data_IF_434207236522
#
_entry.id   IF_434207236522
#
_cell.length_a   1.000
_cell.length_b   1.000
_cell.length_c   1.000
_cell.angle_alpha   90.00
_cell.angle_beta   90.00
_cell.angle_gamma   90.00
#
_symmetry.space_group_name_H-M   'P 1'
#
loop_
_entity.id
_entity.type
_entity.pdbx_description
1 polymer ?
#
# COMPACT_ATOMS: atom_id res chain seq x y z
N UNK A 1 -10.37 21.64 -21.75
CA UNK A 1 -9.33 21.17 -20.83
C UNK A 1 -9.86 21.38 -19.08
N UNK A 2 -10.99 22.17 -18.67
CA UNK A 2 -11.70 22.89 -17.61
C UNK A 2 -12.10 21.27 -17.03
N UNK A 3 -13.06 20.70 -17.76
CA UNK A 3 -13.67 19.28 -17.27
C UNK A 3 -12.77 18.29 -16.77
N UNK A 4 -11.54 18.03 -17.50
CA UNK A 4 -10.84 16.89 -16.76
C UNK A 4 -9.92 17.37 -15.60
N UNK A 5 -10.12 18.99 -15.52
CA UNK A 5 -9.01 19.66 -14.45
C UNK A 5 -9.74 19.48 -13.46
N UNK A 6 -10.99 19.14 -13.81
CA UNK A 6 -12.21 19.63 -12.10
C UNK A 6 -12.24 18.25 -11.73
N UNK A 7 -12.18 17.23 -12.65
CA UNK A 7 -12.58 15.91 -12.49
C UNK A 7 -11.31 14.97 -11.53
N UNK A 8 -9.59 15.49 -11.84
CA UNK A 8 -8.64 15.10 -11.16
C UNK A 8 -8.73 15.71 -9.64
N UNK A 9 -9.27 17.14 -9.42
CA UNK A 9 -9.01 17.56 -8.10
C UNK A 9 -10.28 16.60 -7.18
N UNK A 10 -10.94 16.28 -8.05
CA UNK A 10 -11.73 15.73 -6.85
C UNK A 10 -11.39 13.80 -6.87
N UNK A 11 -10.55 13.54 -7.55
CA UNK A 11 -10.37 12.08 -7.32
C UNK A 11 -9.31 12.09 -6.71
N UNK A 12 -8.48 13.32 -6.34
CA UNK A 12 -7.21 13.56 -5.75
C UNK A 12 -7.55 13.91 -4.48
N UNK A 13 -8.40 14.91 -3.90
CA UNK A 13 -9.14 14.92 -3.09
C UNK A 13 -9.96 13.84 -1.98
N UNK A 14 -10.02 12.79 -3.01
CA UNK A 14 -10.97 11.33 -2.69
C UNK A 14 -10.34 10.14 -1.76
N UNK A 15 -8.49 10.49 -2.94
CA UNK A 15 -7.80 9.43 -2.60
C UNK A 15 -7.44 9.89 -1.33
N UNK A 16 -6.38 11.19 -1.45
CA UNK A 16 -5.71 11.74 -0.30
C UNK A 16 -6.88 11.76 1.17
N UNK A 17 -8.03 11.23 1.07
CA UNK A 17 -9.00 11.67 2.47
C UNK A 17 -9.01 10.18 3.31
N UNK A 18 -9.30 9.42 1.68
CA UNK A 18 -9.50 7.87 2.22
C UNK A 18 -8.15 7.69 2.86
N UNK A 19 -6.81 7.59 2.50
CA UNK A 19 -5.67 7.48 3.04
C UNK A 19 -5.84 7.93 4.61
N UNK A 20 -5.67 9.20 4.77
CA UNK A 20 -5.56 9.99 5.56
C UNK A 20 -6.72 9.27 6.74
N UNK A 21 -7.93 8.63 6.36
CA UNK A 21 -8.66 8.55 7.39
C UNK A 21 -8.63 6.95 7.33
N UNK A 22 -7.54 6.13 6.84
CA UNK A 22 -7.68 4.63 7.14
C UNK A 22 -5.86 4.54 7.81
N UNK A 23 -4.98 5.39 7.79
CA UNK A 23 -3.32 5.17 7.54
C UNK A 23 -3.08 5.19 8.70
N UNK A 24 -3.97 6.01 9.98
CA UNK A 24 -4.06 6.23 11.55
C UNK A 24 -3.93 4.83 12.15
N UNK A 25 -3.83 3.44 11.88
CA UNK A 25 -3.99 2.52 12.58
C UNK A 25 -3.72 1.18 11.92
N UNK A 26 -3.01 0.70 12.26
CA UNK A 26 -1.67 -0.52 11.27
C UNK A 26 -2.66 -2.05 11.68
N UNK A 27 -3.45 -2.13 12.97
CA UNK A 27 -4.18 -2.94 13.36
C UNK A 27 -5.66 -3.01 13.63
N UNK A 28 -6.45 -3.30 12.68
CA UNK A 28 -7.69 -2.94 13.21
C UNK A 28 -8.23 -2.94 13.80
N UNK A 29 -8.61 -1.90 15.16
CA UNK A 29 -9.21 -1.99 16.40
C UNK A 29 -10.98 -1.79 15.77
N UNK A 30 -11.19 -2.77 16.85
CA UNK A 30 -13.12 -2.77 16.80
C UNK A 30 -13.95 -1.62 15.83
N UNK A 31 -13.45 -0.79 15.35
CA UNK A 31 -13.84 0.70 14.66
C UNK A 31 -12.89 1.37 13.76
N UNK A 32 -11.87 0.56 13.94
CA UNK A 32 -10.59 1.66 12.34
C UNK A 32 -10.44 0.57 11.50
N UNK A 33 -10.89 1.01 10.38
CA UNK A 33 -10.65 0.68 8.38
C UNK A 33 -9.25 0.04 8.62
N UNK A 34 -9.10 -1.16 8.11
CA UNK A 34 -7.51 -1.27 7.58
C UNK A 34 -7.18 -0.25 6.76
N UNK A 35 -5.36 0.19 6.58
CA UNK A 35 -4.36 1.13 5.52
C UNK A 35 -5.21 0.89 4.33
N UNK A 36 -5.58 1.78 3.48
CA UNK A 36 -6.45 1.80 2.30
C UNK A 36 -4.96 2.25 1.70
N UNK A 37 -3.88 2.69 1.88
CA UNK A 37 -2.90 3.26 1.70
C UNK A 37 -2.03 2.64 0.40
N UNK A 38 -1.92 0.89 0.45
CA UNK A 38 -1.71 0.56 -0.71
C UNK A 38 -2.73 0.33 -2.08
N UNK A 39 -4.40 0.04 -1.34
CA UNK A 39 -5.29 -0.05 -2.51
C UNK A 39 -4.69 1.32 -3.05
N UNK A 40 -5.02 3.12 -2.66
CA UNK A 40 -4.67 4.01 -3.11
C UNK A 40 -3.70 4.30 -3.86
N UNK A 41 -2.50 3.64 -3.64
CA UNK A 41 -1.37 4.09 -4.59
C UNK A 41 -1.66 3.08 -6.00
N UNK A 42 -2.19 2.30 -5.89
CA UNK A 42 -2.34 1.38 -6.98
C UNK A 42 -3.45 2.13 -8.08
N UNK A 43 -5.09 2.77 -7.04
CA UNK A 43 -5.75 3.28 -7.76
C UNK A 43 -5.75 4.68 -8.46
N UNK A 44 -4.74 5.47 -7.96
CA UNK A 44 -3.84 6.73 -8.58
C UNK A 44 -2.83 6.46 -9.39
N UNK A 45 -2.08 5.00 -9.81
CA UNK A 45 -1.57 4.72 -11.14
C UNK A 45 -2.70 4.37 -12.18
N UNK A 46 -4.07 3.72 -11.80
CA UNK A 46 -5.20 3.59 -13.05
C UNK A 46 -5.63 4.60 -12.95
N UNK A 47 -5.93 5.89 -12.78
CA UNK A 47 -6.16 6.97 -13.20
C UNK A 47 -5.41 7.70 -14.37
N UNK A 48 -5.82 8.63 -15.28
CA UNK A 48 -4.70 8.81 -16.45
C UNK A 48 -5.51 10.76 -16.34
N UNK A 49 -4.33 10.76 -15.11
CA UNK A 49 -4.57 12.14 -14.84
C UNK A 49 -3.25 13.35 -15.61
N UNK A 50 -3.77 14.65 -15.82
CA UNK A 50 -2.96 15.55 -16.24
C UNK A 50 -2.01 15.90 -15.13
N UNK A 51 -0.65 15.76 -14.81
CA UNK A 51 0.22 15.78 -13.98
C UNK A 51 -0.21 14.72 -12.30
N UNK A 52 0.50 13.45 -13.19
CA UNK A 52 0.40 11.92 -12.48
C UNK A 52 1.52 12.55 -11.52
N UNK A 53 2.25 12.26 -11.99
CA UNK A 53 3.84 12.27 -11.00
C UNK A 53 3.68 13.08 -9.61
N UNK A 54 2.51 14.48 -9.92
CA UNK A 54 2.94 15.56 -8.94
C UNK A 54 1.76 14.77 -7.63
N UNK A 55 0.44 14.28 -8.50
CA UNK A 55 -0.43 13.10 -7.45
C UNK A 55 0.01 12.05 -6.63
N UNK A 56 1.63 11.11 -7.32
CA UNK A 56 2.13 10.44 -6.77
C UNK A 56 2.77 10.75 -5.67
N UNK A 57 3.93 12.03 -6.06
CA UNK A 57 4.33 12.93 -5.21
C UNK A 57 4.08 13.55 -3.72
N UNK A 58 2.40 14.07 -4.26
CA UNK A 58 1.53 14.47 -2.93
C UNK A 58 0.98 13.70 -1.85
N UNK A 59 0.96 12.00 -3.05
CA UNK A 59 0.04 10.69 -1.93
C UNK A 59 1.73 10.43 -0.36
N UNK A 60 2.36 10.40 -1.64
CA UNK A 60 3.86 9.83 -0.71
C UNK A 60 3.96 10.87 0.70
N UNK A 61 4.19 11.87 0.18
CA UNK A 61 4.12 13.41 1.15
C UNK A 61 3.11 13.23 2.26
N UNK A 62 2.09 12.87 1.62
CA UNK A 62 0.63 12.85 2.88
C UNK A 62 0.97 11.34 3.71
N UNK A 63 1.40 10.74 3.34
CA UNK A 63 1.66 9.47 3.73
C UNK A 63 2.56 9.58 4.90
N UNK A 64 3.72 10.30 4.80
CA UNK A 64 5.17 10.98 5.62
C UNK A 64 4.39 11.97 6.50
N UNK A 65 3.15 13.00 6.12
CA UNK A 65 3.01 13.72 7.11
C UNK A 65 1.67 12.84 8.38
N UNK A 66 1.15 11.71 7.82
CA UNK A 66 -0.19 11.15 8.40
C UNK A 66 1.22 10.53 9.58
N UNK A 67 1.94 9.82 8.86
CA UNK A 67 2.80 8.87 10.48
C UNK A 67 3.50 10.13 11.01
N UNK A 68 4.01 11.40 10.92
CA UNK A 68 4.53 12.01 11.51
C UNK A 68 3.76 12.49 12.18
N UNK A 69 2.49 12.67 12.21
CA UNK A 69 1.57 13.09 12.92
C UNK A 69 1.10 12.40 14.20
N UNK A 70 0.95 11.05 13.67
CA UNK A 70 0.56 10.17 14.63
C UNK A 70 1.83 10.08 15.70
N UNK A 71 2.77 10.20 15.33
CA UNK A 71 4.12 9.76 16.25
C UNK A 71 4.16 10.82 17.09
N UNK A 72 3.84 12.60 16.79
CA UNK A 72 4.12 13.18 17.11
C UNK A 72 2.96 13.93 18.48
N UNK A 73 1.41 13.99 17.32
CA UNK A 73 1.04 14.34 18.16
C UNK A 73 -0.32 13.55 18.67
N UNK A 74 -0.27 12.09 18.43
CA UNK A 74 -1.43 11.02 18.55
C UNK A 74 -0.95 9.78 19.53
N UNK A 75 0.59 10.17 20.11
CA UNK A 75 1.61 8.88 20.96
C UNK A 75 1.50 7.52 20.61
N UNK A 76 1.39 7.70 19.19
CA UNK A 76 1.50 6.11 18.57
C UNK A 76 2.90 5.73 18.39
N UNK A 77 3.64 4.97 18.63
CA UNK A 77 4.49 4.18 18.80
C UNK A 77 5.50 4.16 17.26
N UNK A 78 6.82 5.13 17.20
CA UNK A 78 7.21 4.56 16.56
C UNK A 78 8.24 3.79 16.10
N UNK A 79 8.07 2.47 16.15
CA UNK A 79 8.74 1.47 16.97
C UNK A 79 8.93 1.10 15.65
N UNK A 80 7.98 0.79 13.88
CA UNK A 80 7.58 0.99 13.39
C UNK A 80 8.05 1.65 12.03
N UNK A 81 9.32 3.11 12.49
CA UNK A 81 9.98 3.72 12.13
C UNK A 81 11.64 3.29 11.96
N UNK A 82 11.67 2.56 11.22
CA UNK A 82 13.39 2.67 10.89
C UNK A 82 14.01 2.87 9.81
N UNK A 83 15.35 2.31 9.50
CA UNK A 83 15.61 2.68 7.78
C UNK A 83 15.26 1.91 6.63
N UNK A 84 14.47 1.04 7.23
CA UNK A 84 13.65 0.50 6.05
C UNK A 84 12.60 1.11 5.78
N UNK A 85 11.56 2.08 6.78
CA UNK A 85 10.69 3.09 6.21
C UNK A 85 10.93 3.93 4.79
N UNK A 86 11.80 4.02 4.43
CA UNK A 86 12.46 4.81 3.15
C UNK A 86 12.23 3.77 2.11
N UNK A 87 11.56 2.17 2.19
CA UNK A 87 11.51 1.44 1.15
C UNK A 87 10.02 1.44 1.05
N UNK A 88 8.96 2.03 1.60
CA UNK A 88 8.10 2.39 1.77
C UNK A 88 7.61 2.99 0.15
N UNK A 89 8.74 4.30 -0.23
CA UNK A 89 8.89 5.00 -1.42
C UNK A 89 8.95 4.11 -2.81
N UNK A 90 9.56 3.10 -2.79
CA UNK A 90 10.00 2.21 -3.59
C UNK A 90 8.56 0.81 -3.52
N UNK A 91 7.84 0.80 -2.09
CA UNK A 91 6.82 -0.13 -2.50
C UNK A 91 5.39 0.31 -3.49
N UNK A 92 5.30 2.15 -2.56
CA UNK A 92 4.40 2.98 -3.38
C UNK A 92 4.20 3.11 -4.78
N UNK A 93 5.44 3.43 -5.06
CA UNK A 93 6.14 3.59 -6.26
C UNK A 93 5.59 2.85 -7.57
N UNK A 94 5.64 1.05 -6.56
CA UNK A 94 5.87 -0.17 -8.32
C UNK A 94 4.47 0.10 -7.84
N UNK A 95 3.33 0.31 -7.22
CA UNK A 95 2.25 -0.14 -7.01
C UNK A 95 1.19 1.00 -7.80
N UNK A 96 1.71 2.31 -8.00
CA UNK A 96 1.19 3.16 -8.57
C UNK A 96 1.86 2.59 -10.38
N UNK A 97 3.20 2.47 -10.51
CA UNK A 97 3.22 2.03 -11.74
C UNK A 97 2.36 0.83 -12.02
N UNK A 98 2.60 -0.62 -11.74
CA UNK A 98 1.46 -1.30 -11.66
C UNK A 98 0.64 -1.19 -12.17
N UNK A 99 -0.23 0.20 -11.29
CA UNK A 99 -1.75 0.44 -11.58
C UNK A 99 -1.43 1.31 -13.05
N UNK A 100 -0.90 2.38 -13.47
CA UNK A 100 -0.78 3.06 -14.80
C UNK A 100 -0.49 1.43 -15.76
N UNK A 101 0.32 0.26 -15.14
CA UNK A 101 0.51 -0.86 -16.89
C UNK A 101 -0.91 -1.41 -16.93
N UNK A 102 -1.39 -1.49 -15.54
CA UNK A 102 -2.66 -2.02 -16.18
C UNK A 102 -3.64 -1.16 -16.79
N UNK A 103 -3.98 0.32 -16.41
CA UNK A 103 -4.86 0.90 -17.35
C UNK A 103 -4.50 1.27 -18.75
N UNK A 104 -3.17 0.70 -18.98
CA UNK A 104 -2.51 0.68 -20.37
C UNK A 104 -3.18 -0.12 -21.02
N UNK A 105 -3.57 -1.12 -20.49
CA UNK A 105 -3.91 -2.47 -21.03
C UNK A 105 -5.23 -2.93 -21.00
N UNK A 106 -6.18 -2.52 -20.08
CA UNK A 106 -7.74 -2.44 -19.75
C UNK A 106 -8.32 -1.22 -19.42
N UNK A 107 -9.60 -1.20 -20.41
CA UNK A 107 -10.60 -0.45 -20.52
C UNK A 107 -11.22 -0.47 -18.74
N UNK A 108 -11.15 0.21 -17.73
CA UNK A 108 -11.52 -0.21 -16.49
C UNK A 108 -12.58 1.02 -16.34
N UNK A 109 -13.64 0.44 -16.09
CA UNK A 109 -14.94 1.06 -15.98
C UNK A 109 -15.20 1.77 -14.90
N UNK A 110 -15.68 3.17 -14.82
CA UNK A 110 -15.79 3.53 -13.48
C UNK A 110 -16.71 3.17 -12.32
N UNK A 111 -18.06 1.92 -12.99
CA UNK A 111 -19.17 0.97 -12.40
C UNK A 111 -17.57 -0.07 -11.84
N UNK A 112 -17.04 -0.52 -12.51
CA UNK A 112 -15.86 -1.79 -11.76
C UNK A 112 -14.93 -0.95 -10.96
N UNK A 113 -14.45 -0.16 -10.79
CA UNK A 113 -13.98 0.59 -9.82
C UNK A 113 -15.19 0.91 -8.29
N UNK A 114 -15.97 1.31 -8.38
CA UNK A 114 -17.24 1.38 -7.72
C UNK A 114 -17.20 0.08 -7.01
N UNK A 115 -17.51 -0.86 -7.58
CA UNK A 115 -17.74 -2.50 -7.72
C UNK A 115 -16.60 -2.56 -6.77
N UNK A 116 -15.04 -2.65 -6.81
CA UNK A 116 -14.09 -2.84 -6.26
C UNK A 116 -14.28 -2.35 -4.80
N UNK A 117 -14.29 -1.31 -4.69
CA UNK A 117 -14.69 -0.33 -3.68
C UNK A 117 -15.93 -0.96 -2.91
N UNK A 118 -16.91 -1.02 -3.07
CA UNK A 118 -17.91 -1.99 -2.23
C UNK A 118 -17.36 -3.02 -1.85
N UNK A 119 -16.54 -3.75 -2.84
CA UNK A 119 -16.35 -5.03 -2.45
C UNK A 119 -15.78 -5.28 -1.54
N UNK A 120 -14.27 -4.74 -1.15
CA UNK A 120 -13.20 -3.77 -0.39
C UNK A 120 -14.28 -3.56 0.86
N UNK A 121 -15.27 -2.75 1.00
CA UNK A 121 -15.61 -2.10 1.78
C UNK A 121 -16.80 -3.44 2.70
N UNK A 122 -17.56 -4.35 2.43
CA UNK A 122 -17.87 -5.59 2.25
C UNK A 122 -17.17 -6.18 3.14
N UNK A 123 -15.87 -6.34 2.45
CA UNK A 123 -14.91 -7.39 3.05
C UNK A 123 -14.00 -6.73 4.39
N UNK A 124 -13.76 -5.50 3.98
CA UNK A 124 -13.84 -5.35 5.49
C UNK A 124 -15.11 -5.72 7.14
N UNK A 125 -16.24 -5.31 6.82
CA UNK A 125 -16.68 -5.36 7.56
C UNK A 125 -16.91 -7.04 7.47
N UNK A 126 -16.99 -7.68 6.52
CA UNK A 126 -17.22 -9.60 6.45
C UNK A 126 -16.08 -9.79 6.93
N UNK A 127 -14.59 -9.56 6.59
CA UNK A 127 -13.64 -10.45 6.73
C UNK A 127 -12.50 -10.67 7.98
N UNK A 128 -13.53 -10.03 8.97
CA UNK A 128 -13.04 -9.65 10.33
C UNK A 128 -12.28 -11.20 10.96
N UNK A 129 -12.96 -12.23 10.76
CA UNK A 129 -12.59 -13.74 11.14
C UNK A 129 -11.11 -14.27 10.56
N UNK A 130 -10.85 -13.96 9.02
CA UNK A 130 -9.94 -14.48 8.34
C UNK A 130 -8.43 -13.72 8.55
N UNK A 131 -9.00 -12.69 9.22
CA UNK A 131 -7.64 -11.61 9.10
C UNK A 131 -6.96 -11.83 11.12
N UNK A 132 -8.14 -12.34 11.64
CA UNK A 132 -7.34 -13.06 13.13
C UNK A 132 -6.47 -14.45 12.52
N UNK A 133 -6.56 -15.03 11.23
CA UNK A 133 -5.72 -16.31 11.61
C UNK A 133 -4.70 -16.48 10.67
N UNK A 134 -4.84 -15.14 9.93
CA UNK A 134 -3.39 -14.82 9.04
C UNK A 134 -2.67 -13.90 10.03
N UNK A 135 -3.48 -13.09 10.78
CA UNK A 135 -2.51 -12.12 12.27
C UNK A 135 -1.82 -13.29 13.04
N UNK A 136 -2.23 -14.43 13.28
CA UNK A 136 -1.83 -15.69 14.48
C UNK A 136 -0.30 -16.00 13.56
N UNK A 137 -0.73 -16.25 12.09
CA UNK A 137 1.03 -16.61 11.55
C UNK A 137 2.17 -15.40 11.33
N UNK A 138 1.99 -14.51 11.68
CA UNK A 138 2.58 -13.37 11.62
C UNK A 138 2.66 -12.48 13.39
N UNK A 139 2.55 -13.27 14.48
CA UNK A 139 2.91 -12.72 15.93
C UNK A 139 4.53 -12.43 16.35
N UNK A 140 4.17 -11.75 16.49
CA UNK A 140 6.06 -11.03 16.90
C UNK A 140 7.19 -11.84 17.26
N UNK A 141 8.15 -11.74 16.30
CA UNK A 141 9.59 -12.48 16.24
C UNK A 141 10.08 -12.11 14.90
N UNK A 142 9.39 -11.55 14.17
CA UNK A 142 9.96 -11.71 12.58
C UNK A 142 10.93 -10.54 11.88
N UNK A 143 11.61 -9.66 12.84
CA UNK A 143 11.89 -8.55 12.00
C UNK A 143 13.19 -7.99 13.25
N UNK A 144 13.95 -8.37 13.40
CA UNK A 144 15.16 -7.98 14.27
C UNK A 144 16.11 -9.43 13.24
N UNK A 145 16.94 -8.61 12.15
CA UNK A 145 18.26 -8.89 11.79
C UNK A 145 19.14 -8.92 12.64
N UNK A 146 19.22 -9.58 13.75
CA UNK A 146 20.50 -8.67 14.40
C UNK A 146 22.05 -9.87 13.75
N UNK A 147 22.82 -9.28 14.01
CA UNK A 147 24.23 -9.85 13.47
C UNK A 147 24.41 -11.26 14.08
N UNK A 148 24.05 -12.04 13.46
CA UNK A 148 24.71 -13.39 14.12
C UNK A 148 23.71 -14.48 13.82
N UNK A 149 22.22 -14.17 13.54
CA UNK A 149 20.97 -14.92 13.35
C UNK A 149 20.38 -15.60 12.52
N UNK A 150 21.43 -16.05 11.65
CA UNK A 150 20.91 -16.51 10.53
C UNK A 150 22.42 -16.81 10.12
N UNK A 151 22.23 -18.65 10.48
CA UNK A 151 23.08 -19.26 9.93
C UNK A 151 23.43 -19.61 8.45
N UNK A 152 24.60 -18.81 7.57
CA UNK A 152 25.03 -18.43 5.82
C UNK A 152 24.59 -16.84 6.10
N UNK A 153 24.82 -15.96 6.59
CA UNK A 153 24.03 -14.60 6.35
C UNK A 153 25.62 -13.80 5.66
N UNK A 154 26.71 -14.60 5.55
CA UNK A 154 27.74 -14.31 5.10
C UNK A 154 28.21 -14.74 3.29
N UNK A 155 26.86 -15.47 2.61
CA UNK A 155 26.98 -16.12 1.48
C UNK A 155 25.89 -15.81 0.88
N UNK A 156 25.34 -14.81 1.35
CA UNK A 156 23.53 -14.45 0.33
C UNK A 156 23.88 -13.72 -0.64
N UNK A 157 25.14 -14.23 -1.57
CA UNK A 157 25.42 -13.65 -2.84
C UNK A 157 24.91 -14.52 -4.02
N UNK A 158 24.08 -15.64 -3.30
CA UNK A 158 23.77 -16.56 -4.82
C UNK A 158 22.33 -17.05 -4.40
N UNK A 159 21.28 -16.52 -3.80
CA UNK A 159 19.90 -16.93 -3.24
C UNK A 159 18.56 -15.80 -4.64
N UNK A 160 19.66 -14.89 -5.23
CA UNK A 160 18.50 -14.31 -6.33
C UNK A 160 18.56 -14.84 -7.30
N UNK A 161 19.09 -16.08 -7.73
CA UNK A 161 18.43 -16.87 -8.77
C UNK A 161 17.44 -17.99 -9.23
N UNK A 162 16.98 -17.98 -7.73
CA UNK A 162 16.26 -18.98 -7.98
C UNK A 162 14.33 -18.51 -8.05
N UNK A 163 14.17 -17.42 -9.33
CA UNK A 163 12.97 -17.09 -9.23
C UNK A 163 12.83 -17.05 -11.00
N UNK A 164 13.17 -18.03 -11.64
CA UNK A 164 13.31 -18.22 -13.07
C UNK A 164 13.29 -19.41 -14.00
N UNK A 165 12.46 -20.53 -13.58
CA UNK A 165 12.61 -21.68 -14.63
C UNK A 165 11.14 -22.06 -14.93
N UNK A 166 10.69 -22.15 -15.94
CA UNK A 166 9.35 -22.64 -16.42
C UNK A 166 9.39 -24.01 -16.39
N UNK A 167 7.97 -24.36 -15.46
CA UNK A 167 7.92 -25.71 -15.54
C UNK A 167 8.06 -27.18 -16.79
N UNK A 168 9.22 -27.96 -16.50
CA UNK A 168 9.54 -28.78 -17.79
C UNK A 168 9.17 -30.25 -17.12
N UNK A 169 8.15 -30.84 -16.93
CA UNK A 169 8.45 -32.15 -17.00
C UNK A 169 7.57 -33.06 -18.22
N UNK A 170 8.14 -33.84 -18.63
CA UNK A 170 7.93 -34.97 -19.74
C UNK A 170 6.62 -35.60 -20.44
#
# INVERSE_FOLDING_TARGET
MKILQNQTVWIAAALLSLMAATRYNHFGSSMALPDASYAVFFLAGLYRVRGALALLALLLLEAALVDFYAINFREISAYCVTSAYAFLVFAYGALWFVGRWYAARHAVSGKGVLGLMLAAAVASVVGKSEERAVASLFSPGGTHAMKGEFAGSNDFEVVAFLVVLPEAIA
#
